data_IF_420383442091
#
_entry.id   IF_420383442091
#
_cell.length_a   1.000
_cell.length_b   1.000
_cell.length_c   1.000
_cell.angle_alpha   90.00
_cell.angle_beta   90.00
_cell.angle_gamma   90.00
#
_symmetry.space_group_name_H-M   'P 1'
#
loop_
_entity.id
_entity.type
_entity.pdbx_description
1 polymer ?
#
# COMPACT_ATOMS: atom_id res chain seq x y z
N UNK A 1 -2.96 19.09 32.36
CA UNK A 1 -3.67 17.93 32.03
C UNK A 1 -4.16 18.12 30.88
N UNK A 2 -4.13 17.13 29.67
CA UNK A 2 -5.44 17.34 28.82
C UNK A 2 -6.06 16.79 29.32
N UNK A 3 -7.54 17.18 29.47
CA UNK A 3 -8.68 17.05 29.77
C UNK A 3 -9.45 15.77 29.49
N UNK A 4 -9.56 14.66 30.10
CA UNK A 4 -9.47 13.53 29.53
C UNK A 4 -11.50 13.67 28.15
N UNK A 5 -11.49 13.20 27.56
CA UNK A 5 -12.36 13.44 25.95
C UNK A 5 -13.28 11.72 26.30
N UNK A 6 -13.95 12.43 26.38
CA UNK A 6 -14.85 10.90 26.53
C UNK A 6 -14.90 9.91 24.93
N UNK A 7 -14.46 8.80 25.03
CA UNK A 7 -14.50 8.52 23.77
C UNK A 7 -15.83 8.13 22.91
N UNK A 8 -17.33 8.15 23.74
CA UNK A 8 -18.03 8.31 22.80
C UNK A 8 -18.12 9.84 22.14
N UNK A 9 -17.50 10.68 22.49
CA UNK A 9 -17.22 12.19 21.72
C UNK A 9 -16.46 11.83 20.78
N UNK A 10 -15.73 11.53 20.47
CA UNK A 10 -14.97 10.79 19.19
C UNK A 10 -15.60 10.28 18.11
N UNK A 11 -15.53 10.91 16.81
CA UNK A 11 -15.92 10.80 15.89
C UNK A 11 -15.23 10.51 14.94
N UNK A 12 -14.43 9.48 13.56
CA UNK A 12 -13.71 9.34 12.39
C UNK A 12 -14.01 10.02 11.50
N UNK A 13 -13.56 10.90 10.81
CA UNK A 13 -13.17 11.50 10.19
C UNK A 13 -13.81 11.00 8.89
N UNK A 14 -15.02 11.84 7.94
CA UNK A 14 -15.50 11.55 7.04
C UNK A 14 -15.57 12.56 5.47
N UNK A 15 -14.50 13.34 5.76
CA UNK A 15 -13.92 14.13 4.75
C UNK A 15 -12.00 14.66 5.29
N UNK A 16 -11.65 14.57 3.72
CA UNK A 16 -10.25 15.15 3.65
C UNK A 16 -9.91 16.23 4.84
N UNK A 17 -8.43 16.16 5.66
CA UNK A 17 -8.57 16.99 6.17
C UNK A 17 -6.87 17.19 6.38
N UNK A 18 -6.25 18.25 6.51
CA UNK A 18 -4.77 18.17 6.31
C UNK A 18 -4.23 17.72 6.11
N UNK A 19 -4.23 17.47 4.79
CA UNK A 19 -3.69 16.61 3.74
C UNK A 19 -2.52 16.89 2.94
N UNK A 20 -2.00 18.22 2.90
CA UNK A 20 -1.34 18.86 2.22
C UNK A 20 -0.30 19.59 3.75
N UNK A 21 -0.74 19.56 4.95
CA UNK A 21 0.33 20.00 6.20
C UNK A 21 0.58 19.10 7.35
N UNK A 22 -0.30 17.89 7.26
CA UNK A 22 -0.77 17.02 8.54
C UNK A 22 -0.49 15.54 7.92
N UNK A 23 0.39 14.98 7.01
CA UNK A 23 0.67 13.66 6.81
C UNK A 23 1.69 13.13 6.41
N UNK A 24 1.77 11.96 6.26
CA UNK A 24 3.12 11.06 5.95
C UNK A 24 3.69 11.44 4.55
N UNK A 25 4.56 12.13 4.02
CA UNK A 25 4.39 12.65 2.29
C UNK A 25 5.51 11.48 1.77
N UNK A 26 5.46 10.67 1.08
CA UNK A 26 6.68 9.83 0.15
C UNK A 26 6.28 10.03 -1.24
N UNK A 27 7.52 10.28 -2.15
CA UNK A 27 7.45 10.18 -3.44
C UNK A 27 7.23 8.81 -4.00
N UNK A 28 6.57 8.02 -4.77
CA UNK A 28 6.28 6.85 -4.94
C UNK A 28 7.53 5.83 -5.20
N UNK A 29 9.16 7.02 -5.74
CA UNK A 29 10.50 6.04 -5.78
C UNK A 29 10.71 5.81 -3.84
N UNK A 30 10.64 6.60 -3.01
CA UNK A 30 11.08 6.53 -1.64
C UNK A 30 10.00 5.47 -1.23
N UNK A 31 8.92 5.05 -1.88
CA UNK A 31 8.18 3.82 -1.20
C UNK A 31 9.15 2.40 -1.62
N UNK A 32 9.03 2.73 -2.80
CA UNK A 32 9.82 1.40 -3.38
C UNK A 32 11.19 0.69 -3.07
N UNK A 33 11.79 2.34 -2.75
CA UNK A 33 13.18 2.20 -1.86
C UNK A 33 12.82 1.34 -0.48
N UNK A 34 11.89 1.95 0.29
CA UNK A 34 11.79 1.42 1.11
C UNK A 34 11.26 -0.18 1.41
N UNK A 35 10.48 -0.68 0.45
CA UNK A 35 10.22 -2.23 0.63
C UNK A 35 11.61 -2.69 0.03
N UNK A 36 12.67 -2.01 -1.25
CA UNK A 36 13.81 -2.91 -1.51
C UNK A 36 14.65 -2.97 -0.16
N UNK A 37 14.87 -1.50 1.00
CA UNK A 37 15.68 -1.89 2.17
C UNK A 37 15.14 -2.99 2.62
N UNK A 38 13.83 -3.00 3.00
CA UNK A 38 12.91 -3.87 3.90
C UNK A 38 13.50 -5.62 3.58
N UNK A 39 13.67 -5.70 2.11
CA UNK A 39 14.00 -6.89 1.38
C UNK A 39 15.55 -7.27 1.77
N UNK A 40 16.39 -6.33 2.48
CA UNK A 40 17.77 -6.07 2.03
C UNK A 40 17.62 -7.07 3.55
N UNK A 41 17.12 -6.52 4.70
CA UNK A 41 17.11 -6.78 6.17
C UNK A 41 17.25 -8.16 6.87
N UNK A 42 18.36 -8.62 7.49
CA UNK A 42 18.76 -10.15 8.03
C UNK A 42 17.80 -10.66 8.82
N UNK A 43 16.02 -10.45 8.37
CA UNK A 43 14.82 -11.04 9.32
C UNK A 43 14.25 -11.41 8.43
N UNK A 44 13.77 -12.63 8.43
CA UNK A 44 12.80 -13.24 7.91
C UNK A 44 11.28 -13.33 8.26
N UNK A 45 10.63 -12.24 9.85
CA UNK A 45 10.06 -11.58 10.18
C UNK A 45 9.42 -10.25 9.47
N UNK A 46 10.11 -9.93 8.58
CA UNK A 46 10.11 -8.70 8.21
C UNK A 46 8.90 -9.15 7.18
N UNK A 47 9.52 -10.38 6.68
CA UNK A 47 8.66 -10.96 4.97
C UNK A 47 7.74 -12.10 5.23
N UNK A 48 7.62 -12.38 6.69
CA UNK A 48 5.99 -13.26 7.17
C UNK A 48 5.36 -12.03 7.54
N UNK A 49 5.21 -10.60 8.17
CA UNK A 49 4.41 -9.79 8.59
C UNK A 49 4.21 -8.83 7.24
N UNK A 50 4.64 -8.37 6.42
CA UNK A 50 4.19 -8.34 5.32
C UNK A 50 3.75 -9.38 4.01
N UNK A 51 3.52 -10.05 4.50
CA UNK A 51 3.05 -11.32 3.39
C UNK A 51 1.78 -12.19 3.70
N UNK A 52 1.39 -11.49 5.01
CA UNK A 52 0.43 -12.03 5.42
C UNK A 52 -0.80 -11.76 4.80
N UNK A 53 -1.38 -10.79 4.22
CA UNK A 53 -2.31 -10.12 3.33
C UNK A 53 -1.64 -9.48 2.10
N UNK A 54 -2.19 -9.65 0.84
CA UNK A 54 -1.73 -9.12 -0.66
C UNK A 54 -2.90 -7.82 -1.28
N UNK A 55 -3.61 -8.00 -0.16
CA UNK A 55 -4.86 -6.96 -0.49
C UNK A 55 -5.68 -7.93 -1.74
N UNK A 56 -5.71 -9.35 -1.39
CA UNK A 56 -6.57 -9.36 -2.89
C UNK A 56 -5.76 -9.19 -4.53
N UNK A 57 -4.75 -8.99 -4.45
CA UNK A 57 -3.90 -8.99 -5.90
C UNK A 57 -4.40 -9.97 -6.53
N UNK A 58 -3.75 -11.25 -6.46
CA UNK A 58 -4.24 -12.58 -7.15
C UNK A 58 -3.11 -12.48 -8.06
N UNK A 59 -2.55 -12.06 -8.11
CA UNK A 59 -0.91 -12.79 -8.96
C UNK A 59 -0.91 -14.44 -9.06
N UNK A 60 -0.50 -14.73 -10.38
CA UNK A 60 -0.16 -15.95 -10.48
C UNK A 60 0.92 -16.73 -9.29
N UNK A 61 0.95 -17.28 -8.54
CA UNK A 61 1.48 -18.08 -7.47
C UNK A 61 2.78 -18.91 -8.29
N UNK A 62 2.47 -19.44 -9.38
CA UNK A 62 3.58 -20.35 -9.74
C UNK A 62 4.75 -18.87 -10.52
N UNK A 63 4.32 -18.39 -10.84
CA UNK A 63 4.93 -17.12 -10.91
C UNK A 63 5.25 -16.41 -9.94
N UNK A 64 4.83 -15.94 -9.38
CA UNK A 64 4.86 -14.72 -7.81
C UNK A 64 5.15 -15.65 -6.81
N UNK A 65 5.44 -16.50 -6.14
CA UNK A 65 5.68 -17.33 -4.93
C UNK A 65 5.40 -16.96 -4.02
N UNK A 66 6.04 -15.09 -3.54
CA UNK A 66 5.87 -14.61 -2.19
C UNK A 66 5.14 -13.32 -2.76
N UNK A 67 4.70 -12.51 -2.67
CA UNK A 67 4.13 -11.04 -2.75
C UNK A 67 4.18 -10.44 -0.95
N UNK A 68 4.60 -9.44 -0.97
CA UNK A 68 4.40 -8.10 0.01
C UNK A 68 3.55 -7.50 0.05
N UNK A 69 2.68 -6.61 1.19
CA UNK A 69 1.89 -5.76 0.48
C UNK A 69 1.92 -4.59 2.34
N UNK A 70 1.39 -3.37 2.31
CA UNK A 70 1.47 -2.46 3.01
C UNK A 70 0.03 -1.22 2.28
N UNK A 71 -1.00 -1.25 2.56
CA UNK A 71 -1.86 -0.29 2.47
C UNK A 71 -1.68 1.32 3.33
N UNK A 72 -2.52 1.73 3.07
CA UNK A 72 -2.36 3.48 3.55
C UNK A 72 -3.51 4.08 3.25
N UNK A 73 -4.42 4.34 3.93
CA UNK A 73 -5.92 4.81 3.65
C UNK A 73 -6.49 5.96 4.53
N UNK A 74 -6.96 7.00 4.23
CA UNK A 74 -7.90 8.33 4.56
C UNK A 74 -8.49 9.06 4.15
N UNK A 75 -9.66 9.54 4.45
CA UNK A 75 -10.56 10.24 3.69
C UNK A 75 -9.75 10.75 2.62
N UNK A 76 -9.79 10.71 1.22
CA UNK A 76 -9.36 11.67 0.27
C UNK A 76 -7.84 10.88 0.48
N UNK A 77 -7.58 10.04 0.91
CA UNK A 77 -5.88 9.57 0.50
C UNK A 77 -6.09 7.82 0.10
N UNK A 78 -5.91 6.93 -0.86
CA UNK A 78 -5.52 5.68 -1.22
C UNK A 78 -4.53 5.32 -1.34
N UNK A 79 -3.82 4.41 -0.83
CA UNK A 79 -2.31 3.73 -1.27
C UNK A 79 -2.43 2.42 -1.03
N UNK A 80 -1.42 2.09 -1.92
CA UNK A 80 -0.92 0.20 -1.95
C UNK A 80 -0.10 0.11 -2.33
N UNK A 81 0.79 -0.36 -1.68
CA UNK A 81 2.27 -0.64 -2.27
C UNK A 81 2.61 -2.13 -1.83
N UNK A 82 3.09 -2.91 -3.35
CA UNK A 82 3.27 -4.27 -3.28
C UNK A 82 5.09 -4.28 -3.63
N UNK A 83 5.40 -5.58 -3.16
CA UNK A 83 6.96 -6.54 -3.57
C UNK A 83 6.13 -7.34 -4.20
N UNK A 84 6.86 -7.87 -5.04
CA UNK A 84 6.53 -9.37 -5.84
C UNK A 84 7.62 -10.34 -6.12
N UNK A 85 8.39 -11.42 -5.77
CA UNK A 85 9.22 -12.02 -5.90
C UNK A 85 9.02 -12.95 -7.12
N UNK A 86 9.74 -12.93 -7.77
CA UNK A 86 9.39 -13.65 -9.28
C UNK A 86 9.73 -15.29 -8.59
N UNK A 87 9.90 -16.35 -8.90
CA UNK A 87 10.14 -17.77 -9.26
C UNK A 87 12.13 -17.46 -9.53
N UNK A 88 12.05 -17.49 -10.48
CA UNK A 88 13.42 -16.81 -10.68
C UNK A 88 14.33 -15.91 -9.58
N UNK A 89 13.64 -15.28 -8.75
CA UNK A 89 14.53 -15.01 -7.51
C UNK A 89 14.23 -13.16 -7.60
N UNK A 90 13.91 -12.40 -8.97
CA UNK A 90 13.88 -11.03 -9.15
C UNK A 90 12.88 -10.93 -8.46
N UNK A 91 13.03 -9.36 -7.73
CA UNK A 91 11.83 -8.32 -7.04
C UNK A 91 11.82 -7.42 -7.72
N UNK A 92 10.32 -6.92 -8.03
CA UNK A 92 9.67 -6.03 -8.26
C UNK A 92 8.79 -5.09 -7.45
N UNK A 93 8.94 -3.72 -7.19
CA UNK A 93 7.88 -3.11 -6.07
C UNK A 93 6.85 -2.19 -6.96
N UNK A 94 5.56 -2.49 -6.82
CA UNK A 94 4.69 -1.64 -7.22
C UNK A 94 4.05 -0.57 -6.51
N UNK A 95 3.87 0.82 -6.60
CA UNK A 95 3.37 1.17 -5.65
C UNK A 95 2.39 1.99 -6.06
N UNK A 96 0.64 2.58 -5.79
CA UNK A 96 -0.49 3.35 -7.16
C UNK A 96 -0.48 4.10 -5.67
N UNK A 97 -0.60 5.46 -5.84
CA UNK A 97 -1.48 6.21 -4.77
C UNK A 97 -2.62 6.97 -5.38
N UNK A 98 -3.71 7.21 -4.79
CA UNK A 98 -5.10 8.42 -5.22
C UNK A 98 -5.12 9.51 -3.96
N UNK A 99 -4.79 10.66 -4.32
CA UNK A 99 -5.04 11.65 -3.79
C UNK A 99 -5.80 13.05 -3.98
N UNK A 100 -6.71 13.02 -3.20
CA UNK A 100 -8.00 14.47 -3.50
C UNK A 100 -8.18 15.36 -1.95
N UNK A 101 -8.00 16.15 -2.07
CA UNK A 101 -8.26 17.02 -0.56
C UNK A 101 -9.79 17.67 -0.84
N UNK A 102 -10.15 17.72 -1.43
CA UNK A 102 -11.44 18.04 -1.53
C UNK A 102 -12.78 16.98 -0.87
N UNK A 103 -12.22 15.44 -1.27
CA UNK A 103 -13.47 14.78 -1.52
C UNK A 103 -12.96 13.42 -1.15
N UNK A 104 -13.49 12.79 -0.13
CA UNK A 104 -13.28 11.28 -0.06
C UNK A 104 -13.40 10.34 -1.12
N UNK A 105 -12.79 9.33 -1.58
CA UNK A 105 -12.90 8.45 -2.17
C UNK A 105 -14.13 7.24 -2.06
N UNK A 106 -14.90 6.59 -2.97
CA UNK A 106 -15.04 5.18 -2.64
C UNK A 106 -14.35 4.33 -2.26
N UNK A 107 -14.45 3.40 -1.21
CA UNK A 107 -12.87 2.62 -0.98
C UNK A 107 -13.52 1.36 -1.45
N UNK A 108 -14.19 0.85 -1.74
CA UNK A 108 -14.27 -0.61 -2.86
C UNK A 108 -14.17 -0.47 -4.13
N UNK A 109 -14.32 0.80 -4.81
CA UNK A 109 -14.17 1.12 -5.98
C UNK A 109 -12.42 1.58 -6.08
N UNK A 110 -12.00 2.26 -5.50
CA UNK A 110 -10.61 2.62 -5.52
C UNK A 110 -9.80 1.73 -5.41
N UNK A 111 -10.03 0.85 -4.41
CA UNK A 111 -9.00 0.01 -4.19
C UNK A 111 -8.79 -1.17 -5.41
N UNK A 112 -10.27 -1.67 -6.42
CA UNK A 112 -10.48 -2.38 -7.08
C UNK A 112 -9.74 -1.98 -8.32
N UNK A 113 -9.92 -0.54 -8.66
CA UNK A 113 -9.31 0.31 -9.80
C UNK A 113 -7.45 -0.13 -9.59
N UNK A 114 -7.08 0.30 -8.03
CA UNK A 114 -5.80 0.22 -8.04
C UNK A 114 -5.22 -1.08 -7.69
N UNK A 115 -5.85 -2.45 -7.28
CA UNK A 115 -5.37 -3.45 -7.22
C UNK A 115 -5.58 -4.37 -9.51
N UNK A 116 -6.34 -3.63 -9.99
CA UNK A 116 -6.39 -3.78 -11.67
C UNK A 116 -4.81 -2.84 -11.91
N UNK A 117 -5.20 -1.81 -11.65
CA UNK A 117 -3.50 -1.44 -12.32
C UNK A 117 -2.02 -1.94 -11.47
N UNK A 118 -1.65 -2.51 -10.48
CA UNK A 118 -0.62 -3.07 -9.71
C UNK A 118 -0.65 -4.62 -10.26
N UNK A 119 -1.71 -5.25 -10.71
CA UNK A 119 -2.13 -6.40 -11.30
C UNK A 119 -1.23 -6.15 -13.08
N UNK A 120 -1.42 -5.23 -13.61
CA UNK A 120 -1.22 -4.91 -14.78
C UNK A 120 0.35 -5.02 -14.85
N UNK A 121 0.72 -3.91 -14.27
CA UNK A 121 2.00 -3.39 -13.83
C UNK A 121 3.27 -5.08 -13.55
N UNK A 122 3.00 -5.70 -12.65
CA UNK A 122 3.24 -7.14 -12.72
C UNK A 122 3.33 -7.60 -14.14
N UNK A 123 2.09 -7.56 -14.51
CA UNK A 123 2.11 -8.70 -15.78
C UNK A 123 2.86 -7.93 -17.17
N UNK A 124 3.15 -6.46 -17.12
CA UNK A 124 4.31 -5.94 -17.68
C UNK A 124 5.75 -6.28 -17.66
N UNK A 125 6.04 -6.23 -16.60
CA UNK A 125 7.59 -6.12 -15.74
C UNK A 125 8.35 -8.00 -16.07
N UNK A 126 6.85 -8.75 -16.02
CA UNK A 126 7.48 -10.54 -15.87
C UNK A 126 7.60 -10.42 -17.70
N UNK A 127 7.31 -9.84 -18.72
CA UNK A 127 7.33 -9.92 -19.87
C UNK A 127 8.85 -9.08 -20.42
N UNK A 128 9.42 -8.65 -19.74
CA UNK A 128 10.88 -7.72 -19.73
C UNK A 128 12.12 -8.66 -19.37
#
# INVERSE_FOLDING_TARGET
MVAGVPLARIAGWTTPRELDTIEWYASPAQVCHAFARLSELPDQRVGEALSVNDAGLALDKAQWPSVWYKGGSEPGVSDLGHLARTADGRSFVVTTLALDPTMPFDAARTLSEQLGLSRGAFTLVKGS
#
